data_IF_783577740845
#
_entry.id   IF_783577740845
#
_cell.length_a   1.000
_cell.length_b   1.000
_cell.length_c   1.000
_cell.angle_alpha   90.00
_cell.angle_beta   90.00
_cell.angle_gamma   90.00
#
_symmetry.space_group_name_H-M   'P 1'
#
loop_
_entity.id
_entity.type
_entity.pdbx_description
1 polymer ?
#
# COMPACT_ATOMS: atom_id res chain seq x y z
N UNK A 1 25.56 -2.84 8.79
CA UNK A 1 26.37 -3.99 9.34
C UNK A 1 25.55 -5.62 8.08
N UNK A 2 26.41 -5.31 7.31
CA UNK A 2 25.55 -6.30 5.94
C UNK A 2 25.48 -8.00 6.83
N UNK A 3 24.42 -8.23 6.73
CA UNK A 3 23.62 -9.40 6.77
C UNK A 3 23.80 -10.09 5.59
N UNK A 4 24.73 -10.28 4.83
CA UNK A 4 24.34 -11.62 3.56
C UNK A 4 23.92 -13.24 4.69
N UNK A 5 22.44 -13.29 4.25
CA UNK A 5 21.75 -13.91 4.72
C UNK A 5 21.60 -15.17 3.45
N UNK A 6 21.62 -16.22 3.80
CA UNK A 6 21.21 -16.98 2.07
C UNK A 6 20.15 -17.01 1.68
N UNK A 7 19.60 -16.18 0.63
CA UNK A 7 18.63 -16.13 -0.89
C UNK A 7 18.40 -17.19 -0.93
N UNK A 8 17.57 -17.96 -0.13
CA UNK A 8 16.77 -19.27 -0.64
C UNK A 8 16.27 -18.95 -2.06
N UNK A 9 16.16 -20.39 -3.41
CA UNK A 9 15.54 -19.60 -4.56
C UNK A 9 14.64 -18.92 -4.24
N UNK A 10 14.61 -17.98 -5.12
CA UNK A 10 13.75 -17.20 -5.91
C UNK A 10 13.10 -17.26 -6.93
N UNK A 11 12.03 -18.27 -7.19
CA UNK A 11 11.25 -18.21 -8.14
C UNK A 11 10.03 -16.97 -8.42
N UNK A 12 10.15 -16.61 -9.49
CA UNK A 12 9.45 -15.84 -9.73
C UNK A 12 8.15 -16.33 -11.10
N UNK A 13 6.99 -16.86 -10.13
CA UNK A 13 5.91 -17.14 -11.37
C UNK A 13 4.99 -15.84 -11.77
N UNK A 14 5.32 -15.51 -12.81
CA UNK A 14 4.48 -14.26 -13.32
C UNK A 14 5.04 -13.49 -14.49
N UNK A 15 4.77 -13.29 -15.88
CA UNK A 15 4.87 -12.74 -16.54
C UNK A 15 4.13 -11.64 -16.99
N UNK A 16 4.36 -10.30 -17.10
CA UNK A 16 4.20 -8.96 -17.44
C UNK A 16 2.97 -8.18 -16.61
N UNK A 17 3.00 -8.49 -15.15
CA UNK A 17 1.94 -7.84 -14.67
C UNK A 17 2.96 -6.31 -13.48
N UNK A 18 2.19 -5.73 -13.24
CA UNK A 18 2.71 -4.34 -12.42
C UNK A 18 3.25 -5.21 -11.11
N UNK A 19 3.02 -6.18 -10.83
CA UNK A 19 3.03 -7.10 -9.35
C UNK A 19 3.94 -8.28 -10.07
N UNK A 20 4.21 -8.37 -8.30
CA UNK A 20 5.55 -9.79 -8.30
C UNK A 20 4.60 -10.52 -7.11
N UNK A 21 4.29 -11.70 -7.36
CA UNK A 21 4.35 -12.75 -6.54
C UNK A 21 5.61 -13.18 -5.72
N UNK A 22 6.02 -13.48 -4.36
CA UNK A 22 6.77 -13.61 -3.86
C UNK A 22 6.57 -14.73 -2.94
N UNK A 23 6.84 -16.47 -3.11
CA UNK A 23 6.19 -17.53 -2.39
C UNK A 23 7.27 -17.64 -0.90
N UNK A 24 7.29 -17.44 -0.25
CA UNK A 24 8.13 -17.86 0.91
C UNK A 24 7.78 -19.03 1.29
N UNK A 25 8.67 -20.12 1.67
CA UNK A 25 8.44 -21.68 2.30
C UNK A 25 8.33 -21.10 3.58
N UNK A 26 7.01 -21.79 3.91
CA UNK A 26 6.58 -21.55 5.67
C UNK A 26 5.58 -20.32 5.88
N UNK A 27 5.59 -19.60 4.86
CA UNK A 27 4.54 -18.07 4.95
C UNK A 27 3.90 -18.19 4.11
N UNK A 28 2.52 -17.37 4.71
CA UNK A 28 1.59 -16.80 3.47
C UNK A 28 2.11 -16.02 2.30
N UNK A 29 1.76 -16.48 1.03
CA UNK A 29 2.36 -15.75 -0.14
C UNK A 29 2.21 -14.38 0.17
N UNK A 30 3.00 -13.82 -0.23
CA UNK A 30 4.11 -12.13 0.01
C UNK A 30 3.70 -12.08 -1.45
N UNK A 31 2.69 -11.04 -1.85
CA UNK A 31 2.24 -10.01 -3.08
C UNK A 31 3.07 -8.62 -3.31
N UNK A 32 3.89 -8.26 -3.75
CA UNK A 32 4.73 -6.81 -4.34
C UNK A 32 3.99 -6.35 -5.67
N UNK A 33 3.76 -5.19 -4.86
CA UNK A 33 3.10 -4.59 -5.50
C UNK A 33 3.84 -3.36 -6.29
N UNK A 34 4.25 -3.27 -7.61
CA UNK A 34 5.14 -1.60 -7.95
C UNK A 34 4.53 -0.68 -8.63
N UNK A 35 3.76 0.45 -8.05
CA UNK A 35 2.99 1.12 -8.83
C UNK A 35 3.84 2.03 -9.55
N UNK A 36 5.10 2.33 -9.12
CA UNK A 36 5.94 3.14 -10.20
C UNK A 36 6.28 2.34 -11.05
N UNK A 37 6.51 0.80 -11.32
CA UNK A 37 7.20 -0.17 -12.41
C UNK A 37 8.77 -0.54 -11.39
N UNK A 38 9.00 -1.10 -12.33
CA UNK A 38 10.23 -2.35 -11.88
C UNK A 38 11.43 -1.48 -12.65
N UNK A 39 12.22 -1.78 -11.83
CA UNK A 39 13.84 -1.28 -12.43
C UNK A 39 14.13 -2.12 -13.20
N UNK A 40 14.11 -3.81 -13.20
CA UNK A 40 14.39 -4.66 -14.37
C UNK A 40 13.67 -4.40 -15.47
N UNK A 41 12.59 -3.77 -15.66
CA UNK A 41 11.82 -3.82 -16.97
C UNK A 41 11.65 -1.64 -16.84
N UNK A 42 12.30 -1.19 -17.39
CA UNK A 42 12.15 0.27 -17.61
C UNK A 42 11.55 0.48 -18.25
N UNK A 43 10.68 0.16 -18.66
CA UNK A 43 9.41 0.39 -19.94
C UNK A 43 8.27 0.87 -18.83
N UNK A 44 8.29 0.16 -17.61
CA UNK A 44 7.26 -0.05 -16.84
C UNK A 44 7.15 1.33 -16.27
N UNK A 45 8.60 1.85 -15.79
CA UNK A 45 8.82 2.94 -14.90
C UNK A 45 8.25 3.99 -15.37
N UNK A 46 7.01 4.21 -14.82
CA UNK A 46 6.12 6.03 -14.20
C UNK A 46 6.25 6.74 -13.81
N UNK A 47 7.17 8.00 -14.58
CA UNK A 47 7.50 9.07 -14.16
C UNK A 47 7.19 10.32 -14.38
N UNK A 48 5.62 10.64 -14.20
CA UNK A 48 5.60 11.50 -14.73
C UNK A 48 3.96 12.23 -14.80
N UNK A 49 3.30 13.53 -14.70
CA UNK A 49 2.02 13.64 -14.60
C UNK A 49 1.24 13.00 -15.95
N UNK A 50 1.45 12.75 -16.83
CA UNK A 50 0.99 12.37 -18.25
C UNK A 50 1.07 10.96 -17.97
N UNK A 51 1.98 10.14 -17.47
CA UNK A 51 1.81 8.69 -17.68
C UNK A 51 0.80 8.23 -16.48
N UNK A 52 0.78 9.13 -15.54
CA UNK A 52 -0.30 8.56 -14.36
C UNK A 52 -1.58 8.97 -14.57
N UNK A 53 -1.85 10.13 -16.02
CA UNK A 53 -2.61 10.42 -16.32
C UNK A 53 -3.86 9.45 -17.35
N UNK A 54 -2.35 8.55 -17.68
CA UNK A 54 -3.04 7.83 -18.35
C UNK A 54 -3.33 6.33 -17.64
N UNK A 55 -3.31 6.24 -16.14
CA UNK A 55 -3.77 5.34 -15.10
C UNK A 55 -4.56 5.57 -14.57
N UNK A 56 -5.47 6.46 -14.48
CA UNK A 56 -6.71 7.32 -13.80
C UNK A 56 -7.65 6.55 -14.59
N UNK A 57 -8.00 6.04 -15.78
CA UNK A 57 -9.01 4.83 -16.04
C UNK A 57 -8.27 3.80 -15.48
N UNK A 58 -7.33 3.08 -15.06
CA UNK A 58 -7.68 2.45 -14.23
C UNK A 58 -7.78 2.19 -12.76
N UNK A 59 -7.05 3.07 -12.38
CA UNK A 59 -7.93 3.33 -11.15
C UNK A 59 -9.46 3.52 -11.04
N UNK A 60 -10.29 4.03 -11.55
CA UNK A 60 -11.41 4.33 -11.88
C UNK A 60 -12.13 2.76 -11.72
N UNK A 61 -11.77 2.57 -12.45
CA UNK A 61 -12.00 0.73 -13.06
C UNK A 61 -12.02 -0.09 -11.44
N UNK A 62 -11.23 0.55 -11.20
CA UNK A 62 -10.53 -0.54 -9.54
C UNK A 62 -11.60 -0.03 -8.59
N UNK A 63 -11.93 1.33 -8.78
CA UNK A 63 -12.92 1.59 -7.88
C UNK A 63 -14.30 1.60 -7.83
N UNK A 64 -14.59 1.41 -9.41
CA UNK A 64 -15.81 0.95 -9.57
C UNK A 64 -16.27 -0.63 -9.30
N UNK A 65 -14.99 -1.41 -9.55
CA UNK A 65 -15.20 -2.78 -8.78
C UNK A 65 -15.51 -2.84 -7.10
N UNK A 66 -14.46 -2.12 -6.45
CA UNK A 66 -14.27 -2.18 -5.18
C UNK A 66 -16.38 -1.50 -4.60
N UNK A 67 -16.56 -0.89 -5.41
CA UNK A 67 -18.19 -0.28 -4.81
C UNK A 67 -18.94 -1.33 -5.19
N UNK A 68 -18.82 -2.30 -6.20
CA UNK A 68 -19.62 -3.34 -6.49
C UNK A 68 -19.34 -4.54 -5.49
N UNK A 69 -18.58 -4.51 -4.87
CA UNK A 69 -18.02 -5.44 -4.34
C UNK A 69 -18.18 -4.67 -2.54
N UNK A 70 -18.36 -3.57 -2.06
CA UNK A 70 -18.20 -3.18 -0.99
C UNK A 70 -19.62 -3.80 0.16
N UNK A 71 -20.05 -4.36 0.05
CA UNK A 71 -20.75 -5.28 1.14
C UNK A 71 -20.63 -6.70 1.10
N UNK A 72 -19.91 -7.28 0.29
CA UNK A 72 -19.57 -8.28 0.43
C UNK A 72 -18.43 -9.00 1.57
N UNK A 73 -19.19 -10.28 2.11
CA UNK A 73 -18.74 -10.42 3.12
C UNK A 73 -17.49 -12.03 2.85
N UNK A 74 -17.09 -12.21 1.73
CA UNK A 74 -16.23 -12.76 0.99
C UNK A 74 -14.77 -11.75 1.13
N UNK A 75 -13.52 -12.45 2.09
CA UNK A 75 -12.40 -12.02 1.96
C UNK A 75 -11.97 -12.18 0.07
N UNK A 76 -12.12 -10.88 -0.82
CA UNK A 76 -11.67 -11.01 -2.28
C UNK A 76 -9.87 -10.49 -1.40
N UNK A 77 -9.19 -11.46 -1.94
CA UNK A 77 -7.90 -10.42 -2.21
C UNK A 77 -7.69 -9.44 -3.19
N UNK A 78 -6.38 -8.45 -2.93
CA UNK A 78 -6.89 -7.63 -3.65
C UNK A 78 -5.88 -7.75 -5.51
N UNK A 79 -6.31 -7.66 -6.06
CA UNK A 79 -6.14 -7.31 -7.68
C UNK A 79 -5.16 -6.23 -8.31
N UNK A 80 -5.02 -5.47 -7.49
CA UNK A 80 -3.92 -4.46 -7.57
C UNK A 80 -3.97 -3.60 -6.74
N UNK A 81 -2.57 -2.47 -6.51
CA UNK A 81 -2.53 -2.06 -5.64
C UNK A 81 -3.70 -1.04 -4.94
N UNK A 82 -3.87 -0.34 -5.93
CA UNK A 82 -5.17 0.40 -5.85
C UNK A 82 -6.52 -0.18 -4.87
N UNK A 83 -7.26 -1.30 -5.21
CA UNK A 83 -7.35 -2.42 -4.43
C UNK A 83 -7.43 -2.53 -2.98
N UNK A 84 -6.01 -2.76 -3.26
CA UNK A 84 -5.47 -3.01 -1.60
C UNK A 84 -5.93 -2.04 -0.85
N UNK A 85 -5.30 -0.61 -1.51
CA UNK A 85 -5.85 0.66 -0.89
C UNK A 85 -7.14 1.10 -0.30
N UNK A 86 -7.91 0.44 -0.90
CA UNK A 86 -9.34 0.43 -0.58
C UNK A 86 -10.03 -0.32 0.17
N UNK A 87 -9.06 -1.59 0.36
CA UNK A 87 -10.10 -2.87 0.49
C UNK A 87 -9.63 -3.47 2.44
N UNK A 88 -7.88 -3.69 2.95
CA UNK A 88 -7.18 -3.61 3.74
C UNK A 88 -6.89 -2.56 4.77
N UNK A 89 -6.63 -3.32 5.73
CA UNK A 89 -5.88 -2.29 6.76
C UNK A 89 -4.17 -1.46 5.96
N UNK A 90 -3.67 -0.67 6.27
CA UNK A 90 -2.75 0.09 5.47
C UNK A 90 -1.34 -0.03 6.61
N UNK A 91 -0.15 -0.40 6.23
CA UNK A 91 1.06 0.16 7.12
C UNK A 91 2.11 0.87 6.35
N UNK A 92 2.14 2.21 6.11
CA UNK A 92 3.27 2.74 5.50
C UNK A 92 4.41 3.25 6.65
N UNK A 93 5.37 2.83 5.96
CA UNK A 93 7.03 2.75 6.23
C UNK A 93 8.18 3.17 5.58
N UNK A 94 8.93 4.02 5.67
CA UNK A 94 9.88 4.37 4.98
C UNK A 94 9.68 5.60 4.14
N UNK A 95 8.13 5.89 3.99
CA UNK A 95 7.54 6.91 2.78
C UNK A 95 7.18 7.77 4.07
N UNK A 96 7.34 9.33 3.56
CA UNK A 96 6.88 10.72 3.97
C UNK A 96 5.67 11.34 3.66
N UNK A 97 4.85 10.34 2.93
CA UNK A 97 3.46 10.35 2.95
C UNK A 97 3.45 12.12 2.31
N UNK A 98 3.94 12.75 1.56
CA UNK A 98 4.25 14.60 1.32
C UNK A 98 3.54 14.45 -0.26
N UNK A 99 3.55 15.80 -0.73
CA UNK A 99 2.32 15.97 -1.51
C UNK A 99 3.13 15.29 -2.28
N UNK A 100 3.74 15.24 -2.60
CA UNK A 100 4.30 14.98 -4.62
C UNK A 100 3.91 13.44 -4.58
N UNK A 101 3.33 12.36 -3.54
CA UNK A 101 3.06 11.26 -3.72
C UNK A 101 1.47 10.99 -4.19
N UNK A 102 0.88 12.14 -5.23
CA UNK A 102 -0.25 12.13 -5.17
C UNK A 102 -1.39 10.69 -5.30
N UNK A 103 -0.60 9.78 -6.10
CA UNK A 103 -0.91 8.90 -6.13
C UNK A 103 -1.88 8.03 -4.89
N UNK A 104 -0.95 7.82 -4.22
CA UNK A 104 -1.01 7.11 -2.73
C UNK A 104 -2.33 8.42 -2.28
N UNK A 105 -2.33 9.51 -2.27
CA UNK A 105 -2.89 10.63 -1.79
C UNK A 105 -4.83 9.84 -2.16
N UNK A 106 -4.78 10.27 -4.18
CA UNK A 106 -5.72 10.11 -4.84
C UNK A 106 -6.49 8.35 -4.11
N UNK A 107 -5.84 7.53 -3.75
CA UNK A 107 -6.25 6.25 -3.55
C UNK A 107 -6.89 6.31 -1.97
N UNK A 108 -6.00 7.27 -1.38
CA UNK A 108 -6.57 7.21 0.11
C UNK A 108 -7.93 8.24 0.04
N UNK A 109 -8.00 9.57 -0.53
CA UNK A 109 -8.88 9.94 -0.69
C UNK A 109 -10.23 9.25 -1.10
N UNK A 110 -9.84 8.23 -2.05
CA UNK A 110 -11.00 7.52 -2.29
C UNK A 110 -11.59 6.83 -1.84
N UNK A 111 -10.46 6.22 -0.54
CA UNK A 111 -11.16 5.17 0.43
C UNK A 111 -11.58 6.17 1.86
N UNK A 112 -11.50 6.91 1.61
CA UNK A 112 -12.32 7.79 3.08
C UNK A 112 -13.32 8.24 2.43
N UNK A 113 -13.41 8.92 0.79
CA UNK A 113 -14.77 9.34 0.44
C UNK A 113 -15.53 7.60 0.38
N UNK A 114 -15.16 6.90 0.07
CA UNK A 114 -16.15 5.58 0.35
C UNK A 114 -16.85 5.12 1.45
N UNK A 115 -16.01 5.26 2.63
CA UNK A 115 -16.59 5.14 4.18
C UNK A 115 -17.03 6.61 4.76
N UNK A 116 -17.05 7.45 3.86
CA UNK A 116 -17.34 9.04 4.22
C UNK A 116 -18.61 8.95 5.29
N UNK A 117 -19.47 8.24 4.48
CA UNK A 117 -21.01 7.80 5.22
C UNK A 117 -21.21 7.45 6.23
N UNK A 118 -22.12 8.06 7.10
CA UNK A 118 -22.06 7.74 9.16
C UNK A 118 -22.63 5.80 8.39
N UNK A 119 -23.02 5.24 7.81
CA UNK A 119 -23.72 3.85 8.02
C UNK A 119 -22.44 3.31 7.36
N UNK A 120 -21.37 3.79 7.06
CA UNK A 120 -20.41 2.75 6.54
C UNK A 120 -19.22 3.28 6.96
N UNK A 121 -19.12 4.15 7.94
CA UNK A 121 -17.72 4.99 8.73
C UNK A 121 -17.36 3.76 9.21
N UNK A 122 -18.15 2.79 9.97
CA UNK A 122 -17.77 1.07 10.89
C UNK A 122 -17.42 0.62 10.20
N UNK A 123 -17.08 0.17 9.05
CA UNK A 123 -15.98 -0.36 8.09
C UNK A 123 -14.69 0.45 7.74
N UNK A 124 -14.73 1.29 7.84
CA UNK A 124 -13.21 2.17 7.23
C UNK A 124 -12.22 1.37 8.28
N UNK A 125 -11.33 1.19 7.21
CA UNK A 125 -9.84 -0.33 7.85
C UNK A 125 -9.22 1.25 7.53
N UNK A 126 -8.35 0.87 9.38
CA UNK A 126 -7.49 1.84 9.89
C UNK A 126 -6.38 2.37 8.79
N UNK A 127 -5.45 2.66 8.91
CA UNK A 127 -3.88 3.97 7.85
C UNK A 127 -3.20 3.81 9.20
N UNK A 128 -2.00 3.44 9.23
CA UNK A 128 -1.07 3.44 9.92
C UNK A 128 0.39 3.85 9.27
N UNK A 129 0.92 4.66 10.01
CA UNK A 129 1.89 5.36 9.51
C UNK A 129 3.09 5.41 10.59
N UNK A 130 4.34 4.72 10.23
CA UNK A 130 5.36 4.54 11.29
C UNK A 130 5.89 5.57 10.94
N UNK A 131 6.14 6.46 12.61
CA UNK A 131 6.43 8.09 12.41
C UNK A 131 7.76 8.05 13.52
N UNK A 132 8.49 8.95 13.54
CA UNK A 132 9.48 9.32 14.44
C UNK A 132 8.89 10.75 15.57
N UNK A 133 8.92 10.82 16.60
CA UNK A 133 8.92 11.88 17.63
C UNK A 133 8.79 13.45 16.46
N UNK A 134 7.27 14.25 16.38
CA UNK A 134 7.30 15.19 15.65
C UNK A 134 7.63 15.66 13.98
N UNK A 135 7.74 13.79 13.59
CA UNK A 135 7.40 14.06 12.24
C UNK A 135 6.05 13.47 11.90
N UNK A 136 5.71 14.26 10.48
CA UNK A 136 4.56 13.41 9.43
C UNK A 136 3.36 14.66 10.31
N UNK A 137 3.75 15.69 10.64
CA UNK A 137 2.79 16.81 11.59
C UNK A 137 1.96 17.13 11.03
N UNK A 138 2.22 17.42 9.29
CA UNK A 138 0.98 17.49 7.84
C UNK A 138 0.10 16.35 7.75
N UNK A 139 0.19 15.50 8.51
CA UNK A 139 -0.57 14.20 7.87
C UNK A 139 -2.17 14.65 8.94
N UNK A 140 -3.42 13.93 8.20
CA UNK A 140 -4.33 14.55 9.22
C UNK A 140 -4.93 13.09 10.14
N UNK A 141 -4.59 14.09 11.36
CA UNK A 141 -4.48 12.97 12.42
C UNK A 141 -6.14 12.20 13.04
N UNK A 142 -6.68 12.63 12.45
CA UNK A 142 -8.17 11.48 12.21
C UNK A 142 -8.53 10.79 11.06
N UNK A 143 -7.37 10.33 10.47
CA UNK A 143 -7.09 9.37 9.05
C UNK A 143 -6.16 8.56 9.32
N UNK A 144 -4.99 9.00 10.40
CA UNK A 144 -3.71 8.07 10.30
C UNK A 144 -3.32 8.14 11.70
N UNK A 145 -3.68 6.48 11.77
CA UNK A 145 -2.91 5.90 13.14
C UNK A 145 -1.73 6.38 13.12
N UNK A 146 -0.72 6.93 14.24
CA UNK A 146 0.42 7.28 14.17
C UNK A 146 1.07 6.36 14.95
N UNK A 147 2.10 5.29 14.84
CA UNK A 147 2.59 4.35 15.25
C UNK A 147 4.67 4.62 15.46
N UNK A 148 4.47 6.08 16.57
CA UNK A 148 5.76 6.60 17.70
C UNK A 148 6.31 5.54 17.65
N UNK A 149 7.80 6.15 17.23
CA UNK A 149 9.07 5.37 18.28
C UNK A 149 9.98 6.53 17.99
N UNK A 150 11.12 6.29 19.22
CA UNK A 150 12.47 7.61 19.53
C UNK A 150 13.07 7.66 18.43
N UNK A 151 13.39 6.43 17.96
CA UNK A 151 13.88 6.15 16.38
C UNK A 151 13.39 4.87 15.91
N UNK A 152 13.66 5.30 14.27
CA UNK A 152 13.44 4.44 13.30
C UNK A 152 13.53 2.63 13.64
N UNK A 153 14.99 3.07 14.02
CA UNK A 153 15.66 1.41 14.29
C UNK A 153 14.78 0.95 15.45
N UNK A 154 14.65 1.47 16.83
CA UNK A 154 13.08 0.93 17.17
C UNK A 154 11.66 0.56 17.09
N UNK A 155 11.83 1.93 16.01
CA UNK A 155 10.36 1.18 15.01
C UNK A 155 10.23 0.12 14.33
N UNK A 156 11.44 -0.29 13.81
CA UNK A 156 11.43 -1.54 13.08
C UNK A 156 11.53 -2.77 14.00
N UNK A 157 12.73 -2.60 15.23
CA UNK A 157 12.31 -3.61 15.92
C UNK A 157 11.17 -4.05 16.38
N UNK A 158 10.43 -3.13 17.16
CA UNK A 158 9.03 -2.98 17.45
C UNK A 158 8.47 -3.93 16.51
N UNK A 159 8.30 -3.22 15.07
CA UNK A 159 7.82 -4.19 14.28
C UNK A 159 8.21 -5.92 14.10
N UNK A 160 9.13 -5.78 13.74
CA UNK A 160 9.91 -7.09 13.90
C UNK A 160 9.38 -8.07 15.13
N UNK A 161 9.19 -7.70 15.98
CA UNK A 161 8.34 -8.63 17.16
C UNK A 161 7.26 -8.82 16.59
N UNK A 162 6.20 -7.81 16.00
CA UNK A 162 4.88 -8.62 15.18
C UNK A 162 4.77 -9.80 15.04
N UNK A 163 5.43 -9.56 13.98
CA UNK A 163 5.46 -10.58 12.67
C UNK A 163 6.13 -11.51 12.92
#
# INVERSE_FOLDING_TARGET
MFLQQEIGDFSSNGDKGIDRHFTFKGYKQLTSWHPHGDRKNKASITFGLRQYANLLKEVEDARSKFKLNEYTTTVIEPTSWVDLFMSKPLLFIGSSIDKAEWDIWLALVNRWRNYGRDDNKKHEKPVFVLTRHNCHTHLPPDKFVRLEAPSYDESWQRLMNVF
#
